data_IF_742567691155
#
_entry.id   IF_742567691155
#
_cell.length_a   1.000
_cell.length_b   1.000
_cell.length_c   1.000
_cell.angle_alpha   90.00
_cell.angle_beta   90.00
_cell.angle_gamma   90.00
#
_symmetry.space_group_name_H-M   'P 1'
#
loop_
_entity.id
_entity.type
_entity.pdbx_description
1 polymer ?
#
# COMPACT_ATOMS: atom_id res chain seq x y z
N UNK A 1 10.04 -46.95 -32.71
CA UNK A 1 9.47 -45.87 -33.36
C UNK A 1 8.00 -45.27 -33.03
N UNK A 2 6.79 -46.07 -32.18
CA UNK A 2 5.87 -45.56 -32.10
C UNK A 2 5.55 -45.08 -30.43
N UNK A 3 6.32 -46.20 -29.72
CA UNK A 3 6.46 -45.95 -28.50
C UNK A 3 7.29 -44.50 -27.27
N UNK A 4 8.43 -43.97 -28.42
CA UNK A 4 9.13 -43.16 -28.51
C UNK A 4 8.42 -41.16 -28.27
N UNK A 5 7.02 -41.37 -29.59
CA UNK A 5 6.51 -40.48 -29.58
C UNK A 5 5.35 -40.02 -28.39
N UNK A 6 5.22 -41.01 -27.37
CA UNK A 6 3.94 -41.05 -26.36
C UNK A 6 4.92 -40.22 -25.19
N UNK A 7 5.67 -40.75 -25.08
CA UNK A 7 7.06 -40.02 -23.46
C UNK A 7 6.78 -38.42 -24.25
N UNK A 8 6.82 -38.21 -25.52
CA UNK A 8 7.22 -36.43 -25.64
C UNK A 8 6.00 -35.63 -25.14
N UNK A 9 5.05 -36.11 -25.84
CA UNK A 9 3.23 -35.79 -25.12
C UNK A 9 3.36 -35.33 -24.08
N UNK A 10 3.63 -36.38 -22.80
CA UNK A 10 3.36 -36.46 -21.51
C UNK A 10 4.05 -35.41 -20.78
N UNK A 11 5.76 -34.69 -21.63
CA UNK A 11 6.34 -34.12 -20.58
C UNK A 11 6.23 -32.35 -21.16
N UNK A 12 5.26 -32.25 -21.66
CA UNK A 12 4.30 -30.98 -22.11
C UNK A 12 3.13 -30.34 -21.54
N UNK A 13 2.82 -31.43 -20.22
CA UNK A 13 2.07 -30.72 -19.02
C UNK A 13 2.32 -30.88 -17.83
N UNK A 14 3.39 -29.97 -18.13
CA UNK A 14 3.81 -29.16 -16.80
C UNK A 14 2.11 -28.63 -16.04
N UNK A 15 1.68 -28.56 -14.84
CA UNK A 15 0.64 -28.24 -14.46
C UNK A 15 1.11 -27.03 -13.81
N UNK A 16 0.64 -25.80 -14.79
CA UNK A 16 1.23 -24.20 -14.92
C UNK A 16 0.10 -23.99 -13.28
N UNK A 17 0.50 -24.98 -12.58
CA UNK A 17 -0.55 -24.25 -11.01
C UNK A 17 -0.09 -22.68 -10.85
N UNK A 18 -1.27 -22.28 -10.98
CA UNK A 18 -0.97 -20.56 -10.71
C UNK A 18 -1.06 -20.62 -9.37
N UNK A 19 -0.27 -19.68 -8.50
CA UNK A 19 -0.48 -19.31 -7.38
C UNK A 19 -1.69 -18.40 -7.36
N UNK A 20 -3.01 -20.10 -7.08
CA UNK A 20 -3.98 -19.00 -6.44
C UNK A 20 -4.45 -18.34 -4.77
N UNK A 21 -3.06 -17.68 -4.69
CA UNK A 21 -3.09 -16.79 -3.30
C UNK A 21 -3.13 -15.37 -3.88
N UNK A 22 -3.27 -14.33 -3.65
CA UNK A 22 -4.06 -12.61 -3.56
C UNK A 22 -1.94 -12.78 -3.97
N UNK A 23 -1.08 -13.14 -4.33
CA UNK A 23 0.05 -12.83 -4.85
C UNK A 23 -0.04 -11.48 -5.54
N UNK A 24 0.41 -10.76 -4.44
CA UNK A 24 0.58 -8.81 -4.70
C UNK A 24 1.63 -8.87 -5.71
N UNK A 25 1.34 -8.15 -6.85
CA UNK A 25 2.84 -7.90 -7.82
C UNK A 25 3.95 -6.89 -7.37
N UNK A 26 3.58 -6.12 -5.86
CA UNK A 26 3.79 -5.37 -5.22
C UNK A 26 5.04 -5.51 -4.36
N UNK A 27 6.64 -5.39 -4.08
CA UNK A 27 7.29 -5.86 -2.95
C UNK A 27 6.37 -5.63 -1.77
N UNK A 28 6.65 -6.76 -0.76
CA UNK A 28 6.12 -6.20 0.84
C UNK A 28 6.59 -5.42 0.95
N UNK A 29 5.99 -4.44 1.67
CA UNK A 29 6.17 -3.31 2.52
C UNK A 29 6.66 -3.89 3.96
N UNK A 30 8.30 -3.00 4.85
CA UNK A 30 8.58 -3.44 5.69
C UNK A 30 7.18 -2.77 6.70
N UNK A 31 7.81 -3.42 8.05
CA UNK A 31 7.03 -2.68 9.81
C UNK A 31 7.73 -1.25 9.52
N UNK A 32 8.64 -1.45 9.44
CA UNK A 32 9.22 0.22 9.44
C UNK A 32 8.79 1.27 8.35
N UNK A 33 8.50 0.47 7.22
CA UNK A 33 7.65 1.69 5.89
C UNK A 33 6.84 1.58 6.94
N UNK A 34 5.86 1.19 7.01
CA UNK A 34 4.39 1.05 6.87
C UNK A 34 4.34 1.87 8.54
N UNK A 35 5.46 2.05 9.28
CA UNK A 35 5.25 3.08 10.45
C UNK A 35 5.33 4.28 9.79
N UNK A 36 6.37 4.61 9.10
CA UNK A 36 6.93 5.91 8.38
C UNK A 36 5.58 6.60 7.94
N UNK A 37 4.95 5.81 6.87
CA UNK A 37 3.96 6.18 6.32
C UNK A 37 2.11 6.33 6.90
N UNK A 38 2.34 5.98 7.88
CA UNK A 38 1.54 6.18 9.41
C UNK A 38 1.41 7.71 9.65
N UNK A 39 3.41 7.96 9.70
CA UNK A 39 3.49 9.39 10.85
C UNK A 39 2.83 9.98 9.74
N UNK A 40 3.66 10.26 8.18
CA UNK A 40 3.30 10.91 6.91
C UNK A 40 1.84 11.02 6.79
N UNK A 41 0.92 10.71 7.19
CA UNK A 41 -0.59 10.42 6.62
C UNK A 41 -1.07 11.12 8.07
N UNK A 42 -0.52 11.15 9.45
CA UNK A 42 -0.94 11.69 10.36
C UNK A 42 -0.38 13.56 10.39
N UNK A 43 0.46 13.82 9.47
CA UNK A 43 1.42 15.06 9.28
C UNK A 43 0.14 15.73 8.29
N UNK A 44 0.04 14.85 7.51
CA UNK A 44 -0.92 15.17 6.52
C UNK A 44 -2.62 15.58 6.57
N UNK A 45 -2.57 14.96 8.15
CA UNK A 45 -4.35 15.06 8.40
C UNK A 45 -5.04 14.09 8.00
N UNK A 46 -4.84 13.19 7.62
CA UNK A 46 -5.38 12.10 6.56
C UNK A 46 -5.93 11.23 7.44
N UNK A 47 -4.81 11.02 8.81
CA UNK A 47 -5.45 10.52 10.16
C UNK A 47 -5.26 11.03 11.51
N UNK A 48 -6.27 10.75 12.72
CA UNK A 48 -6.92 9.60 12.36
C UNK A 48 -8.58 10.20 11.64
N UNK A 49 -9.38 9.34 11.11
CA UNK A 49 -10.17 9.31 10.43
C UNK A 49 -11.74 8.20 10.62
N UNK A 50 -12.90 8.29 10.82
CA UNK A 50 -13.41 7.38 11.04
C UNK A 50 -13.76 6.70 9.65
N UNK A 51 -14.01 5.34 9.86
CA UNK A 51 -14.06 4.00 9.24
C UNK A 51 -15.50 4.05 7.96
N UNK A 52 -16.22 5.05 8.20
CA UNK A 52 -17.59 4.88 7.63
C UNK A 52 -17.14 6.45 7.09
N UNK A 53 -16.21 7.40 6.95
CA UNK A 53 -16.13 8.34 6.12
C UNK A 53 -14.54 8.56 5.54
N UNK A 54 -14.88 7.87 4.68
CA UNK A 54 -13.66 7.26 3.42
C UNK A 54 -14.27 7.64 2.20
N UNK A 55 -13.64 8.52 1.68
CA UNK A 55 -12.70 9.24 2.22
C UNK A 55 -12.64 10.47 2.74
N UNK A 56 -12.03 10.52 4.24
CA UNK A 56 -11.98 12.13 4.78
C UNK A 56 -12.28 13.01 4.21
N UNK A 57 -13.26 14.33 4.97
CA UNK A 57 -13.88 15.50 4.26
C UNK A 57 -12.46 16.18 4.55
N UNK A 58 -12.59 17.51 3.42
CA UNK A 58 -11.46 17.98 3.37
C UNK A 58 -11.50 19.37 5.10
N UNK A 59 -12.84 19.41 5.53
CA UNK A 59 -12.72 19.74 6.68
C UNK A 59 -12.19 19.13 7.45
N UNK A 60 -12.24 17.52 7.72
CA UNK A 60 -11.57 16.78 8.99
C UNK A 60 -9.96 16.82 8.82
N UNK A 61 -9.06 16.75 7.28
CA UNK A 61 -8.08 16.31 6.93
C UNK A 61 -7.74 18.07 7.78
N UNK A 62 -8.56 19.26 7.55
CA UNK A 62 -7.90 20.75 7.98
C UNK A 62 -7.88 20.46 9.52
N UNK A 63 -9.12 20.05 10.35
CA UNK A 63 -8.88 19.98 11.53
C UNK A 63 -7.73 19.03 12.20
N UNK A 64 -7.61 17.81 11.47
CA UNK A 64 -6.98 17.05 11.97
C UNK A 64 -5.07 17.40 11.66
N UNK A 65 -4.71 18.34 10.97
CA UNK A 65 -3.86 19.05 10.55
C UNK A 65 -3.86 20.27 11.55
N UNK A 66 -4.39 20.71 12.27
CA UNK A 66 -4.53 21.88 13.25
C UNK A 66 -4.11 21.14 14.42
N UNK A 67 -4.79 19.79 15.14
CA UNK A 67 -4.25 19.17 16.02
C UNK A 67 -2.71 18.93 15.95
N UNK A 68 -2.91 18.41 14.92
CA UNK A 68 -0.89 17.38 14.28
C UNK A 68 -0.50 18.86 14.82
N UNK A 69 -0.24 20.05 14.32
CA UNK A 69 0.35 20.87 14.60
C UNK A 69 0.77 21.70 16.47
N UNK A 70 -0.23 21.32 17.27
CA UNK A 70 -0.62 21.42 18.43
C UNK A 70 0.32 20.32 19.31
N UNK A 71 -0.07 19.54 18.62
CA UNK A 71 1.10 18.39 19.12
C UNK A 71 2.10 18.13 18.92
N UNK A 72 2.71 18.69 17.47
CA UNK A 72 4.05 18.78 17.03
C UNK A 72 4.17 20.00 17.04
N UNK A 73 4.82 20.64 17.51
CA UNK A 73 4.76 22.18 17.66
C UNK A 73 5.97 22.58 17.03
N UNK A 74 7.35 21.38 16.80
CA UNK A 74 8.57 21.38 15.90
C UNK A 74 8.72 21.03 14.71
N UNK A 75 7.51 20.49 14.80
CA UNK A 75 7.10 19.72 13.47
C UNK A 75 7.04 21.03 12.08
N UNK A 76 7.89 21.53 11.54
CA UNK A 76 7.54 22.20 10.23
C UNK A 76 6.45 21.98 9.06
N UNK A 77 5.65 22.36 8.70
CA UNK A 77 4.63 22.25 7.64
C UNK A 77 5.20 21.61 6.01
N UNK A 78 5.38 20.77 5.75
CA UNK A 78 5.47 19.56 4.99
C UNK A 78 4.62 19.44 3.65
N UNK A 79 3.78 20.90 3.43
CA UNK A 79 2.98 20.72 2.64
C UNK A 79 3.06 21.03 1.28
N UNK A 80 4.44 20.69 0.99
CA UNK A 80 4.95 21.25 -0.61
C UNK A 80 5.35 20.11 -0.99
N UNK A 81 5.54 19.08 -0.37
CA UNK A 81 6.45 17.71 -1.23
C UNK A 81 5.67 16.84 -1.98
N UNK A 82 4.35 16.67 -1.60
CA UNK A 82 3.73 15.26 -2.59
C UNK A 82 3.28 15.26 -3.73
N UNK A 83 2.94 17.19 -3.70
CA UNK A 83 2.93 17.44 -5.74
C UNK A 83 3.43 16.79 -6.60
N UNK A 84 3.81 16.17 -7.16
CA UNK A 84 4.89 15.63 -8.06
C UNK A 84 5.28 13.90 -7.75
N UNK A 85 3.98 12.90 -8.83
CA UNK A 85 4.50 12.35 -9.59
C UNK A 85 3.54 11.37 -10.45
#
# INVERSE_FOLDING_TARGET
>A
MKRLIAFVVAALCVPFGTPAFAQSTQAPLTRAEVYQQLIDAEADGLLPTNRNDYPPSHAQIARNRELYARAHPDAAPVAAASAGN
#
